data_IF_042512812379
#
_entry.id   IF_042512812379
#
_cell.length_a   1.000
_cell.length_b   1.000
_cell.length_c   1.000
_cell.angle_alpha   90.00
_cell.angle_beta   90.00
_cell.angle_gamma   90.00
#
_symmetry.space_group_name_H-M   'P 1'
#
loop_
_entity.id
_entity.type
_entity.pdbx_description
1 polymer ?
#
# COMPACT_ATOMS: atom_id res chain seq x y z
N UNK A 1 5.87 10.27 11.31
CA UNK A 1 4.87 11.65 10.57
C UNK A 1 5.99 11.58 9.63
N UNK A 2 7.09 11.68 9.25
CA UNK A 2 7.68 11.57 7.77
C UNK A 2 7.42 10.40 6.52
N UNK A 3 6.95 9.16 6.94
CA UNK A 3 6.54 8.32 6.11
C UNK A 3 4.83 8.43 5.82
N UNK A 4 4.24 9.01 6.82
CA UNK A 4 3.05 9.65 6.91
C UNK A 4 2.63 10.95 6.04
N UNK A 5 3.94 11.71 5.95
CA UNK A 5 4.17 13.06 5.01
C UNK A 5 4.23 12.16 3.45
N UNK A 6 5.37 11.54 3.77
CA UNK A 6 5.58 10.65 1.86
C UNK A 6 4.82 10.05 1.05
N UNK A 7 3.37 9.63 1.83
CA UNK A 7 2.30 9.19 1.68
C UNK A 7 1.13 10.11 0.87
N UNK A 8 0.99 11.19 1.91
CA UNK A 8 0.21 12.23 1.50
C UNK A 8 0.55 13.44 0.28
N UNK A 9 1.71 13.02 0.29
CA UNK A 9 2.44 13.68 -1.35
C UNK A 9 2.47 12.79 -2.04
N UNK A 10 2.80 11.46 -2.09
CA UNK A 10 1.89 10.37 -2.83
C UNK A 10 1.22 10.50 -3.11
N UNK A 11 -0.15 10.31 -2.19
CA UNK A 11 -1.61 10.16 -2.66
C UNK A 11 -1.95 11.48 -3.97
N UNK A 12 -1.75 12.55 -3.08
CA UNK A 12 -2.20 13.99 -3.43
C UNK A 12 -1.28 14.18 -4.92
N UNK A 13 -0.32 13.67 -5.21
CA UNK A 13 0.68 13.66 -6.76
C UNK A 13 -0.32 12.70 -7.15
N UNK A 14 -0.50 11.71 -6.75
CA UNK A 14 -1.65 10.81 -7.73
C UNK A 14 -3.08 10.92 -7.83
N UNK A 15 -3.66 11.82 -7.01
CA UNK A 15 -4.85 12.28 -7.90
C UNK A 15 -4.62 13.72 -8.21
N UNK A 16 -3.80 14.09 -8.24
CA UNK A 16 -3.73 15.66 -9.06
C UNK A 16 -3.05 15.30 -10.38
N UNK A 17 -1.98 14.00 -10.32
CA UNK A 17 -2.12 13.26 -11.95
C UNK A 17 -3.11 12.82 -12.67
N UNK A 18 -3.93 12.07 -11.41
CA UNK A 18 -5.29 11.25 -12.58
C UNK A 18 -6.11 12.23 -12.97
N UNK A 19 -6.22 14.06 -12.03
CA UNK A 19 -7.39 14.42 -12.62
C UNK A 19 -7.04 15.39 -13.57
N UNK A 20 -5.41 15.53 -14.60
CA UNK A 20 -4.57 15.90 -15.34
C UNK A 20 -4.61 15.34 -16.35
N UNK A 21 -4.67 13.59 -15.70
CA UNK A 21 -4.87 12.52 -16.76
C UNK A 21 -5.95 11.35 -17.30
N UNK A 22 -7.09 12.80 -17.81
CA UNK A 22 -8.30 12.53 -17.89
C UNK A 22 -8.71 11.84 -19.07
N UNK A 23 -8.01 11.37 -20.06
CA UNK A 23 -7.25 11.04 -21.51
C UNK A 23 -7.06 9.77 -21.45
N UNK A 24 -7.25 9.48 -22.43
CA UNK A 24 -7.62 7.53 -22.51
C UNK A 24 -6.41 6.85 -23.02
N UNK A 25 -5.88 5.69 -21.98
CA UNK A 25 -4.86 5.08 -22.12
C UNK A 25 -4.57 4.18 -23.75
N UNK A 26 -3.29 5.00 -24.58
CA UNK A 26 -3.02 4.57 -26.04
C UNK A 26 -2.43 3.03 -25.45
N UNK A 27 -3.10 1.85 -26.33
CA UNK A 27 -3.00 0.42 -26.23
C UNK A 27 -1.44 0.83 -27.11
N UNK A 28 -0.27 1.21 -27.08
CA UNK A 28 0.50 0.86 -28.05
C UNK A 28 2.00 1.07 -27.70
N UNK A 29 2.64 -0.57 -28.36
CA UNK A 29 3.77 -1.20 -27.91
C UNK A 29 5.24 -0.56 -27.66
N UNK A 30 6.00 -1.26 -27.24
CA UNK A 30 7.82 -1.33 -27.43
C UNK A 30 8.94 -0.33 -26.89
N UNK A 31 9.71 -0.89 -26.00
CA UNK A 31 10.69 -0.63 -25.47
C UNK A 31 10.87 0.12 -24.22
N UNK A 32 11.33 -0.64 -23.12
CA UNK A 32 11.26 -0.64 -21.77
C UNK A 32 11.69 0.75 -21.57
N UNK A 33 12.38 1.63 -22.43
CA UNK A 33 12.64 2.82 -22.17
C UNK A 33 11.35 3.75 -22.05
N UNK A 34 10.55 3.55 -23.52
CA UNK A 34 9.24 3.76 -23.34
C UNK A 34 8.39 3.57 -22.38
N UNK A 35 8.83 2.69 -22.00
CA UNK A 35 7.60 2.33 -20.47
C UNK A 35 7.98 3.43 -19.23
N UNK A 36 9.49 3.08 -19.27
CA UNK A 36 10.13 4.07 -18.09
C UNK A 36 9.80 5.48 -18.31
N UNK A 37 9.45 6.22 -19.75
CA UNK A 37 9.26 7.34 -20.10
C UNK A 37 7.23 7.33 -20.07
N UNK A 38 6.56 6.54 -19.55
CA UNK A 38 5.38 6.53 -19.46
C UNK A 38 4.94 6.89 -18.03
N UNK A 39 4.26 8.48 -17.91
CA UNK A 39 3.92 8.40 -16.67
C UNK A 39 3.43 7.94 -15.43
N UNK A 40 2.40 7.39 -16.20
CA UNK A 40 1.34 6.49 -15.26
C UNK A 40 2.06 5.40 -14.92
N UNK A 41 3.05 4.96 -15.20
CA UNK A 41 4.13 3.50 -15.21
C UNK A 41 5.00 3.81 -13.69
N UNK A 42 5.28 5.08 -14.52
CA UNK A 42 6.18 5.99 -13.11
C UNK A 42 5.45 5.86 -11.38
N UNK A 43 4.12 6.48 -11.40
CA UNK A 43 3.15 6.57 -10.81
C UNK A 43 2.94 5.16 -10.06
N UNK A 44 3.11 4.00 -10.82
CA UNK A 44 3.05 2.93 -10.19
C UNK A 44 3.83 2.42 -9.31
N UNK A 45 5.79 2.71 -9.93
CA UNK A 45 6.96 2.65 -9.40
C UNK A 45 6.45 3.15 -7.71
N UNK A 46 6.32 4.54 -8.49
CA UNK A 46 6.81 5.33 -6.78
C UNK A 46 5.52 4.82 -5.61
N UNK A 47 4.16 4.65 -5.93
CA UNK A 47 3.44 3.83 -5.43
C UNK A 47 3.70 2.63 -4.39
N UNK A 48 4.57 1.84 -5.50
CA UNK A 48 4.80 0.27 -4.80
C UNK A 48 5.95 0.49 -4.22
N UNK A 49 7.24 1.20 -4.11
CA UNK A 49 8.44 1.90 -3.01
C UNK A 49 7.77 2.59 -2.08
N UNK A 50 6.88 3.19 -2.23
CA UNK A 50 6.16 3.65 -1.24
C UNK A 50 5.31 2.92 -0.57
N UNK A 51 4.88 1.64 -0.87
CA UNK A 51 4.16 0.96 -0.07
C UNK A 51 5.40 -0.22 1.07
N UNK A 52 6.33 -0.73 -0.06
CA UNK A 52 7.91 -1.36 0.99
C UNK A 52 8.36 -0.53 2.03
N UNK A 53 8.48 1.02 1.71
CA UNK A 53 8.95 1.63 3.14
C UNK A 53 7.88 1.37 4.04
N UNK A 54 6.83 1.59 3.84
CA UNK A 54 5.81 1.37 5.03
C UNK A 54 6.28 0.01 5.64
N UNK A 55 6.37 -0.96 5.11
CA UNK A 55 6.05 -2.41 5.77
C UNK A 55 7.18 -2.40 6.43
N UNK A 56 8.87 -1.89 5.76
CA UNK A 56 9.83 -1.62 6.36
C UNK A 56 10.08 -1.16 7.85
N UNK A 57 9.23 0.10 7.34
CA UNK A 57 8.86 1.22 8.85
C UNK A 57 8.01 0.36 9.69
N UNK A 58 6.94 0.16 9.54
CA UNK A 58 5.75 -0.56 10.15
C UNK A 58 6.71 -1.61 11.22
N UNK A 59 7.51 -2.69 10.35
CA UNK A 59 8.26 -3.52 11.38
C UNK A 59 9.38 -3.03 11.96
N UNK A 60 10.02 -2.25 11.44
CA UNK A 60 11.03 -1.47 12.66
C UNK A 60 10.48 -0.86 13.55
N UNK A 61 8.94 -0.32 13.66
CA UNK A 61 8.58 0.79 14.74
C UNK A 61 7.72 -0.25 15.69
N UNK A 62 7.04 -0.84 15.02
CA UNK A 62 6.31 -2.19 15.81
C UNK A 62 7.10 -2.88 16.97
N UNK A 63 8.17 -3.41 16.45
CA UNK A 63 9.13 -4.32 16.84
C UNK A 63 9.77 -3.88 18.84
N UNK A 64 9.68 -1.97 18.70
CA UNK A 64 10.50 -1.97 19.81
C UNK A 64 8.95 -2.00 20.54
N UNK A 65 8.28 -1.32 19.97
CA UNK A 65 6.57 -0.96 20.08
C UNK A 65 5.96 -2.12 21.17
N UNK A 66 6.20 -3.84 20.82
CA UNK A 66 5.40 -4.48 20.88
C UNK A 66 6.67 -5.18 21.96
N UNK A 67 7.75 -5.00 21.87
CA UNK A 67 8.92 -5.95 22.94
C UNK A 67 8.36 -5.08 23.93
N UNK A 68 8.54 -3.92 24.62
CA UNK A 68 8.19 -3.00 25.81
C UNK A 68 6.57 -3.44 26.71
N UNK A 69 6.18 -4.78 25.51
CA UNK A 69 4.99 -5.47 26.79
C UNK A 69 5.67 -6.66 27.08
N UNK A 70 7.14 -6.90 27.01
CA UNK A 70 7.58 -8.28 28.16
C UNK A 70 6.58 -9.79 27.11
N UNK A 71 6.31 -9.62 25.77
CA UNK A 71 5.24 -10.70 24.56
C UNK A 71 6.36 -11.12 24.71
N UNK A 72 5.88 -12.80 24.06
CA UNK A 72 6.65 -13.82 23.78
C UNK A 72 6.95 -13.29 22.19
N UNK A 73 8.54 -13.75 21.92
CA UNK A 73 8.84 -13.52 20.49
C UNK A 73 7.50 -14.04 19.16
N UNK A 74 7.16 -15.07 19.52
CA UNK A 74 5.80 -15.87 18.88
C UNK A 74 4.95 -15.21 19.12
N UNK A 75 4.52 -14.55 19.62
CA UNK A 75 3.29 -13.59 19.42
C UNK A 75 3.21 -11.63 18.22
N UNK A 76 4.44 -11.76 18.80
CA UNK A 76 5.30 -10.36 17.85
C UNK A 76 5.03 -11.35 16.38
N UNK A 77 6.01 -11.95 16.11
CA UNK A 77 6.01 -12.83 14.97
C UNK A 77 4.46 -13.04 14.21
N UNK A 78 3.09 -13.39 15.02
CA UNK A 78 2.04 -14.27 14.52
C UNK A 78 1.14 -12.50 14.31
N UNK A 79 1.62 -11.47 15.01
CA UNK A 79 0.97 -10.23 14.58
C UNK A 79 1.47 -9.52 12.76
N UNK A 80 2.81 -10.00 12.59
CA UNK A 80 3.32 -9.61 11.66
C UNK A 80 2.98 -10.52 10.74
N UNK A 81 2.46 -11.85 10.90
CA UNK A 81 1.86 -13.00 10.16
C UNK A 81 0.52 -12.78 9.69
N UNK A 82 -0.44 -11.92 10.45
CA UNK A 82 -1.60 -11.46 10.21
C UNK A 82 -1.24 -10.65 8.82
N UNK A 83 -0.88 -9.28 8.47
CA UNK A 83 -0.26 -8.96 7.47
C UNK A 83 -0.44 -9.52 5.99
N UNK A 84 0.79 -10.55 6.39
CA UNK A 84 0.78 -11.37 5.19
C UNK A 84 -0.58 -11.87 4.86
N UNK A 85 -1.18 -13.05 5.77
CA UNK A 85 -2.14 -13.83 5.49
C UNK A 85 -3.64 -12.92 4.68
N UNK A 86 -3.36 -11.23 5.42
CA UNK A 86 -4.56 -10.90 4.80
C UNK A 86 -3.96 -10.11 3.21
N UNK A 87 -3.31 -10.25 3.13
CA UNK A 87 -2.77 -9.61 1.94
C UNK A 87 -2.62 -11.01 0.65
N UNK A 88 -2.32 -12.33 1.26
CA UNK A 88 -2.42 -13.41 0.58
C UNK A 88 -4.00 -13.87 -0.05
N UNK A 89 -4.72 -13.86 1.14
CA UNK A 89 -6.41 -13.59 0.80
C UNK A 89 -6.95 -12.89 -0.05
N UNK A 90 -6.23 -11.77 0.07
CA UNK A 90 -7.27 -10.36 -0.79
C UNK A 90 -6.61 -10.58 -1.98
N UNK A 91 -5.25 -10.85 -2.75
CA UNK A 91 -4.60 -10.99 -3.68
C UNK A 91 -5.37 -11.53 -4.76
N UNK A 92 -6.04 -12.52 -4.86
CA UNK A 92 -6.62 -13.10 -5.49
C UNK A 92 -8.31 -12.86 -5.76
N UNK A 93 -8.89 -12.35 -4.84
CA UNK A 93 -10.02 -11.21 -4.71
C UNK A 93 -9.75 -9.96 -5.82
N UNK A 94 -8.92 -9.45 -5.61
CA UNK A 94 -8.27 -7.57 -5.73
C UNK A 94 -7.87 -7.83 -7.20
N UNK A 95 -6.99 -9.03 -7.60
CA UNK A 95 -6.64 -9.80 -9.19
C UNK A 95 -7.86 -10.02 -10.17
N UNK A 96 -8.75 -10.95 -9.59
CA UNK A 96 -10.33 -11.10 -10.56
C UNK A 96 -11.01 -9.61 -10.69
N UNK A 97 -10.47 -8.62 -9.58
CA UNK A 97 -11.21 -7.12 -9.83
C UNK A 97 -10.37 -6.61 -10.69
N UNK A 98 -9.54 -6.65 -10.70
CA UNK A 98 -8.11 -5.47 -10.95
C UNK A 98 -8.30 -6.02 -12.87
N UNK A 99 -8.96 -7.19 -13.41
CA UNK A 99 -8.99 -7.98 -14.69
C UNK A 99 -9.99 -7.51 -15.48
N UNK A 100 -11.73 -7.35 -14.31
CA UNK A 100 -12.34 -6.98 -14.82
C UNK A 100 -12.51 -5.53 -15.09
N UNK A 101 -11.46 -4.52 -14.17
CA UNK A 101 -12.14 -3.24 -14.54
C UNK A 101 -10.80 -2.75 -15.67
N UNK A 102 -11.55 -2.07 -16.37
CA UNK A 102 -11.01 -1.36 -17.62
C UNK A 102 -9.32 -0.61 -17.10
N UNK A 103 -9.82 0.28 -15.98
CA UNK A 103 -8.81 0.52 -15.34
C UNK A 103 -8.66 0.15 -14.09
N UNK A 104 -6.92 -0.16 -13.78
CA UNK A 104 -6.29 -0.84 -12.87
C UNK A 104 -6.06 -0.11 -11.91
N UNK A 105 -5.85 1.05 -12.30
CA UNK A 105 -5.22 2.06 -11.68
C UNK A 105 -6.46 2.68 -10.26
N UNK A 106 -7.53 2.63 -10.20
CA UNK A 106 -8.33 3.55 -9.43
C UNK A 106 -8.31 2.11 -7.80
N UNK A 107 -8.50 1.07 -8.92
CA UNK A 107 -8.06 -0.25 -6.81
C UNK A 107 -6.35 0.32 -6.22
N UNK A 108 -5.52 0.76 -7.01
CA UNK A 108 -4.02 1.08 -6.82
C UNK A 108 -4.23 2.72 -5.76
N UNK A 109 -5.44 3.45 -6.45
CA UNK A 109 -5.94 4.63 -5.46
C UNK A 109 -6.48 4.56 -4.22
N UNK A 110 -7.43 3.33 -4.73
CA UNK A 110 -8.22 2.89 -3.29
C UNK A 110 -7.29 2.34 -1.93
N UNK A 111 -6.19 1.08 -2.63
CA UNK A 111 -5.44 0.66 -1.61
C UNK A 111 -4.57 1.95 -1.40
N UNK A 112 -4.11 3.02 -1.82
CA UNK A 112 -3.08 4.31 -1.44
C UNK A 112 -4.58 5.38 -0.14
N UNK A 113 -5.53 5.19 -0.46
CA UNK A 113 -6.52 5.55 0.52
C UNK A 113 -6.49 4.56 1.76
N UNK A 114 -6.62 3.42 1.70
CA UNK A 114 -6.49 2.29 2.56
C UNK A 114 -5.25 2.98 3.71
N UNK A 115 -4.04 2.89 2.87
CA UNK A 115 -2.58 3.56 3.50
C UNK A 115 -2.87 4.13 4.17
N UNK A 116 -3.26 5.47 4.05
CA UNK A 116 -3.49 7.04 4.24
C UNK A 116 -4.47 6.44 5.56
N UNK A 117 -5.46 6.26 5.78
CA UNK A 117 -6.70 5.73 6.72
C UNK A 117 -5.47 4.99 7.74
N UNK A 118 -4.83 3.83 7.45
CA UNK A 118 -3.98 2.89 8.12
C UNK A 118 -2.62 3.57 9.02
N UNK A 119 -2.56 4.98 8.26
CA UNK A 119 -1.55 5.65 9.31
C UNK A 119 -2.26 6.66 9.73
N UNK A 120 -3.04 7.06 9.70
CA UNK A 120 -4.10 7.56 10.33
C UNK A 120 -4.44 7.44 11.90
N UNK A 121 -5.14 5.88 11.80
CA UNK A 121 -4.76 5.08 12.99
C UNK A 121 -3.73 4.58 13.96
N UNK A 122 -2.74 4.58 13.27
CA UNK A 122 -1.45 4.17 13.83
C UNK A 122 -0.81 5.60 14.55
N UNK A 123 -1.16 6.32 13.83
CA UNK A 123 -0.53 7.95 14.08
C UNK A 123 -1.18 8.70 15.51
N UNK A 124 -2.27 8.27 16.06
CA UNK A 124 -2.53 9.49 17.17
C UNK A 124 -0.69 8.98 18.30
N UNK A 125 -0.75 10.16 18.80
CA UNK A 125 0.86 10.64 18.59
C UNK A 125 0.77 10.51 20.42
N UNK A 126 2.06 10.02 20.66
CA UNK A 126 3.07 9.64 22.02
C UNK A 126 2.82 10.79 23.41
N UNK A 127 1.95 11.84 22.65
CA UNK A 127 2.05 13.07 23.64
C UNK A 127 0.43 12.31 25.00
N UNK A 128 -0.09 11.38 24.73
CA UNK A 128 -0.96 10.86 25.29
C UNK A 128 -1.03 9.69 26.22
N UNK A 129 -0.81 9.31 27.42
CA UNK A 129 -0.50 8.46 28.29
C UNK A 129 -1.89 7.17 28.35
N UNK A 130 -2.36 7.04 27.10
CA UNK A 130 -3.11 5.72 27.10
C UNK A 130 -2.44 4.47 26.81
N UNK A 131 -3.31 3.53 27.83
CA UNK A 131 -2.47 1.83 27.31
C UNK A 131 -2.58 1.55 25.52
N UNK A 132 -1.86 1.48 25.30
CA UNK A 132 -1.67 0.79 23.92
C UNK A 132 -2.33 -0.32 23.52
N UNK A 133 -3.55 -0.56 22.88
CA UNK A 133 -4.41 -1.46 22.74
C UNK A 133 -3.52 -2.26 21.32
N UNK A 134 -3.04 -3.71 21.71
CA UNK A 134 -2.72 -4.42 20.76
C UNK A 134 -4.08 -4.52 19.51
N UNK A 135 -5.04 -4.25 19.67
CA UNK A 135 -6.14 -4.53 19.18
C UNK A 135 -6.58 -3.33 17.73
N UNK A 136 -5.84 -2.24 18.33
CA UNK A 136 -5.18 -1.52 17.03
C UNK A 136 -4.23 -1.37 16.27
N UNK A 137 -3.06 -1.84 16.53
CA UNK A 137 -2.00 -2.58 15.92
C UNK A 137 -2.75 -4.27 15.18
N UNK A 138 -3.24 -4.63 15.48
CA UNK A 138 -4.63 -5.90 14.29
C UNK A 138 -4.74 -4.79 13.56
N UNK A 139 -5.75 -3.99 14.07
CA UNK A 139 -6.69 -3.42 13.08
C UNK A 139 -5.85 -2.78 12.17
N UNK A 140 -4.70 -1.88 12.25
CA UNK A 140 -3.99 -1.35 10.96
C UNK A 140 -3.34 -2.44 10.35
N UNK A 141 -2.76 -3.38 10.70
CA UNK A 141 -2.07 -4.55 10.29
C UNK A 141 -2.95 -5.34 9.20
N UNK A 142 -4.54 -5.51 9.37
CA UNK A 142 -5.25 -6.04 8.27
C UNK A 142 -5.65 -5.08 7.73
N UNK A 143 -5.82 -3.72 7.90
CA UNK A 143 -6.12 -2.32 6.56
C UNK A 143 -4.27 -2.60 5.54
N UNK A 144 -3.42 -2.30 6.22
CA UNK A 144 -2.18 -2.61 5.68
C UNK A 144 -1.89 -3.46 4.67
N UNK A 145 -2.46 -5.08 5.11
CA UNK A 145 -2.27 -6.34 4.44
C UNK A 145 -3.31 -5.89 2.90
N UNK A 146 -4.78 -5.28 2.98
CA UNK A 146 -5.23 -5.32 2.21
C UNK A 146 -5.06 -3.94 0.89
N UNK A 147 -4.56 -3.03 2.20
CA UNK A 147 -3.91 -2.00 0.57
C UNK A 147 -2.73 -2.69 0.05
N UNK A 148 -1.93 -3.34 0.92
CA UNK A 148 -1.07 -3.98 -0.07
C UNK A 148 -1.54 -4.77 -1.35
N UNK A 149 -2.10 -5.68 -1.22
CA UNK A 149 -3.01 -6.55 -2.15
C UNK A 149 -2.97 -5.41 -3.35
N UNK A 150 -3.97 -4.51 -2.82
CA UNK A 150 -4.43 -3.61 -3.87
C UNK A 150 -3.16 -3.01 -5.12
N UNK A 151 -2.36 -2.39 -4.09
CA UNK A 151 -1.30 -1.51 -4.63
C UNK A 151 -0.48 -2.56 -5.37
N UNK A 152 0.01 -4.07 -4.87
CA UNK A 152 0.57 -4.68 -5.43
C UNK A 152 0.48 -5.33 -6.76
N UNK A 153 -1.23 -6.23 -6.78
CA UNK A 153 -1.62 -7.16 -7.94
C UNK A 153 -2.35 -5.90 -8.92
N UNK A 154 -2.54 -4.71 -8.36
CA UNK A 154 -2.84 -3.72 -9.90
C UNK A 154 -1.23 -3.08 -10.21
N UNK A 155 -0.07 -3.25 -9.62
CA UNK A 155 1.11 -2.91 -10.49
C UNK A 155 1.36 -4.07 -11.50
N UNK A 156 1.08 -5.29 -11.36
CA UNK A 156 1.31 -6.30 -12.09
C UNK A 156 0.19 -6.72 -12.89
N UNK A 157 -1.03 -5.82 -13.24
CA UNK A 157 -1.90 -6.03 -13.91
C UNK A 157 -1.75 -5.48 -14.92
N UNK A 158 -1.43 -3.80 -14.57
CA UNK A 158 -0.66 -2.96 -15.20
C UNK A 158 0.09 -2.90 -16.31
N UNK A 159 1.22 -3.71 -15.78
CA UNK A 159 2.05 -4.27 -16.49
C UNK A 159 2.23 -5.28 -17.80
N UNK A 160 1.02 -6.55 -17.27
CA UNK A 160 0.86 -6.94 -18.49
C UNK A 160 0.36 -6.74 -19.04
N UNK A 161 -1.40 -5.53 -19.24
CA UNK A 161 -1.86 -5.24 -19.70
C UNK A 161 -1.15 -4.61 -21.33
N UNK A 162 0.12 -3.84 -20.76
CA UNK A 162 1.20 -3.14 -21.20
C UNK A 162 1.80 -3.93 -22.47
N UNK A 163 2.21 -5.21 -22.07
CA UNK A 163 2.97 -6.38 -22.83
C UNK A 163 2.20 -7.16 -23.45
N UNK A 164 1.14 -8.03 -23.41
CA UNK A 164 0.07 -8.65 -24.41
C UNK A 164 -0.40 -7.60 -25.78
#
# INVERSE_FOLDING_TARGET
MVVGALLLSGTAVNMFLFAESGAEIPAQSRSLKTLITNIDFCIDIVAVSTCFAIIGFNEATLEPHIRQFNLTPTIIGTIFLIAGIVDALSSPLVGYCAEKLKNAQYLTLVGCMMFTVCFIVVGPVPFLHFPTYLSVVIVAQFLLGLGMAMKIVCSFTHGMKHTV
#
